data_IF_661661535090
#
_entry.id   IF_661661535090
#
_cell.length_a   1.000
_cell.length_b   1.000
_cell.length_c   1.000
_cell.angle_alpha   90.00
_cell.angle_beta   90.00
_cell.angle_gamma   90.00
#
_symmetry.space_group_name_H-M   'P 1'
#
loop_
_entity.id
_entity.type
_entity.pdbx_description
1 polymer ?
#
# COMPACT_ATOMS: atom_id res chain seq x y z
N UNK A 1 -46.63 -4.35 30.40
CA UNK A 1 -45.78 -4.76 29.11
C UNK A 1 -45.66 -2.98 29.63
N UNK A 2 -44.32 -2.86 29.90
CA UNK A 2 -43.36 -1.91 29.75
C UNK A 2 -42.92 -1.08 28.15
N UNK A 3 -42.67 0.13 28.15
CA UNK A 3 -42.86 0.57 26.67
C UNK A 3 -41.69 0.07 25.96
N UNK A 4 -42.38 0.14 24.40
CA UNK A 4 -40.91 -0.19 23.65
C UNK A 4 -39.97 1.37 23.34
N UNK A 5 -38.93 1.17 23.67
CA UNK A 5 -38.11 2.20 23.65
C UNK A 5 -37.30 2.28 22.26
N UNK A 6 -38.24 2.08 21.42
CA UNK A 6 -37.27 2.57 20.33
C UNK A 6 -36.57 4.45 20.34
N UNK A 7 -35.19 3.88 20.77
CA UNK A 7 -34.10 4.93 20.10
C UNK A 7 -32.62 4.77 20.61
N UNK A 8 -32.28 4.36 19.74
CA UNK A 8 -30.88 3.60 19.87
C UNK A 8 -29.86 3.79 18.53
N UNK A 9 -30.15 4.80 17.30
CA UNK A 9 -29.62 4.73 16.48
C UNK A 9 -29.16 6.41 15.71
N UNK A 10 -29.29 7.10 16.35
CA UNK A 10 -28.74 8.15 16.01
C UNK A 10 -28.17 8.99 16.64
N UNK A 11 -27.25 8.67 17.70
CA UNK A 11 -25.68 8.98 18.11
C UNK A 11 -24.80 8.37 18.04
N UNK A 12 -24.59 7.79 17.43
CA UNK A 12 -23.20 6.84 17.04
C UNK A 12 -22.36 7.93 16.53
N UNK A 13 -21.21 8.31 16.60
CA UNK A 13 -20.51 8.70 16.11
C UNK A 13 -20.36 8.23 14.82
N UNK A 14 -20.56 8.63 13.15
CA UNK A 14 -19.88 7.95 12.38
C UNK A 14 -18.35 7.37 12.07
N UNK A 15 -18.59 6.25 12.31
CA UNK A 15 -17.83 4.84 12.63
C UNK A 15 -17.19 4.41 11.26
N UNK A 16 -17.63 4.67 10.28
CA UNK A 16 -17.30 4.35 9.15
C UNK A 16 -16.34 4.91 8.28
N UNK A 17 -14.95 3.93 7.55
CA UNK A 17 -14.04 4.11 7.02
C UNK A 17 -13.71 3.30 5.93
N UNK A 18 -12.99 3.86 4.60
CA UNK A 18 -12.74 3.33 3.50
C UNK A 18 -11.25 2.92 3.38
N UNK A 19 -11.67 1.64 2.91
CA UNK A 19 -10.04 0.84 2.27
C UNK A 19 -10.41 0.58 1.10
N UNK A 20 -9.19 0.65 -0.05
CA UNK A 20 -9.47 -0.48 -1.34
C UNK A 20 -9.01 -2.06 -1.23
N UNK A 21 -10.08 -2.90 -1.52
CA UNK A 21 -9.56 -3.84 -2.10
C UNK A 21 -8.47 -4.10 -3.13
N UNK A 22 -7.45 -4.84 -2.84
CA UNK A 22 -6.11 -4.68 -3.48
C UNK A 22 -6.26 -6.10 -4.53
N UNK A 23 -5.68 -5.99 -5.89
CA UNK A 23 -5.06 -7.15 -6.48
C UNK A 23 -3.93 -7.34 -6.56
N UNK A 24 -2.70 -8.44 -6.24
CA UNK A 24 -1.34 -8.89 -6.57
C UNK A 24 -1.28 -9.64 -7.35
N UNK A 25 -0.67 -9.04 -8.27
CA UNK A 25 -0.95 -10.33 -9.68
C UNK A 25 1.18 -10.21 -10.10
N UNK A 26 1.53 -11.66 -10.26
CA UNK A 26 2.88 -11.94 -10.59
C UNK A 26 2.72 -11.42 -12.14
N UNK A 27 3.61 -10.58 -12.40
CA UNK A 27 3.98 -9.72 -13.83
C UNK A 27 5.30 -10.31 -14.43
N UNK A 28 6.65 -10.38 -13.66
CA UNK A 28 7.45 -11.17 -13.98
C UNK A 28 8.75 -9.81 -14.72
N UNK A 29 9.55 -10.24 -15.11
CA UNK A 29 10.83 -9.18 -15.43
C UNK A 29 11.60 -10.01 -16.89
N UNK A 30 12.23 -9.57 -17.58
CA UNK A 30 12.74 -10.20 -18.58
C UNK A 30 14.26 -11.78 -18.08
N UNK A 31 14.22 -11.12 -16.99
CA UNK A 31 14.83 -12.23 -16.45
C UNK A 31 14.14 -13.70 -15.73
N UNK A 32 14.83 -14.64 -16.03
CA UNK A 32 14.22 -16.27 -15.45
C UNK A 32 13.60 -16.37 -14.13
N UNK A 33 12.37 -16.60 -14.25
CA UNK A 33 11.94 -16.72 -13.09
C UNK A 33 12.05 -18.39 -12.61
N UNK A 34 13.04 -18.23 -11.66
CA UNK A 34 13.65 -19.45 -10.62
C UNK A 34 12.42 -20.34 -9.63
N UNK A 35 11.59 -18.99 -9.12
CA UNK A 35 10.68 -19.45 -8.24
C UNK A 35 9.38 -20.04 -8.78
N UNK A 36 8.74 -20.94 -7.98
CA UNK A 36 7.59 -21.06 -8.89
C UNK A 36 6.20 -20.15 -8.43
N UNK A 37 6.75 -19.25 -9.63
CA UNK A 37 5.80 -18.15 -10.06
C UNK A 37 5.49 -18.14 -11.48
N UNK A 38 4.02 -17.79 -11.77
CA UNK A 38 3.65 -17.82 -13.23
C UNK A 38 3.18 -16.25 -13.42
N UNK A 39 3.57 -15.93 -14.77
CA UNK A 39 3.40 -14.74 -15.05
C UNK A 39 1.25 -14.35 -14.74
N UNK A 40 0.71 -14.11 -14.48
CA UNK A 40 -0.51 -14.01 -14.38
C UNK A 40 -1.47 -14.76 -13.17
N UNK A 41 -0.25 -15.42 -12.60
CA UNK A 41 -1.27 -15.90 -11.13
C UNK A 41 -1.39 -14.51 -10.08
N UNK A 42 -2.40 -14.83 -9.50
CA UNK A 42 -2.83 -13.58 -8.55
C UNK A 42 -3.76 -14.07 -6.91
N UNK A 43 -3.44 -13.25 -6.45
CA UNK A 43 -4.76 -12.78 -5.54
C UNK A 43 -5.17 -11.65 -5.19
N UNK A 44 -6.46 -11.67 -4.46
CA UNK A 44 -6.84 -10.11 -3.86
C UNK A 44 -7.09 -10.13 -2.35
N UNK A 45 -6.96 -8.88 -1.96
CA UNK A 45 -6.80 -8.66 -0.19
C UNK A 45 -8.46 -7.89 -0.28
N UNK A 46 -9.27 -8.46 0.42
CA UNK A 46 -10.43 -7.61 1.20
C UNK A 46 -10.84 -7.04 2.30
N UNK A 47 -10.66 -6.02 2.92
CA UNK A 47 -10.02 -5.90 4.37
C UNK A 47 -9.26 -7.07 5.11
N UNK A 48 -9.32 -7.66 5.29
CA UNK A 48 -8.38 -8.28 6.26
C UNK A 48 -8.38 -9.77 5.76
N UNK A 49 -8.93 -9.72 4.66
CA UNK A 49 -8.72 -11.41 3.79
C UNK A 49 -8.30 -11.73 2.66
N UNK A 50 -7.34 -12.83 2.68
CA UNK A 50 -6.71 -13.01 1.36
C UNK A 50 -7.25 -14.21 0.31
N UNK A 51 -7.71 -13.81 -0.57
CA UNK A 51 -8.16 -14.64 -1.39
C UNK A 51 -7.23 -15.38 -2.94
N UNK A 52 -7.42 -16.81 -2.90
CA UNK A 52 -6.93 -16.91 -4.03
C UNK A 52 -7.87 -17.60 -5.39
N UNK A 53 -7.49 -17.61 -6.82
CA UNK A 53 -8.24 -18.32 -7.62
C UNK A 53 -8.27 -20.22 -7.32
N UNK A 54 -9.35 -20.51 -7.33
CA UNK A 54 -9.11 -22.19 -7.37
C UNK A 54 -8.31 -22.88 -8.44
N UNK A 55 -8.14 -23.91 -6.72
CA UNK A 55 -6.13 -24.55 -7.66
C UNK A 55 -5.08 -23.59 -7.86
N UNK A 56 -5.12 -22.67 -7.52
CA UNK A 56 -4.10 -21.61 -7.20
C UNK A 56 -3.19 -21.01 -6.29
N UNK A 57 -1.56 -21.80 -6.13
CA UNK A 57 -0.74 -21.71 -5.07
C UNK A 57 0.10 -20.50 -5.15
N UNK A 58 0.01 -20.15 -4.08
CA UNK A 58 1.14 -18.90 -4.34
C UNK A 58 2.33 -18.93 -3.26
N UNK A 59 3.48 -18.55 -3.32
CA UNK A 59 4.48 -18.77 -2.42
C UNK A 59 4.37 -18.19 -1.26
N UNK A 60 4.69 -18.84 -0.58
CA UNK A 60 5.00 -18.50 1.15
C UNK A 60 6.01 -16.79 1.34
N UNK A 61 6.91 -17.47 0.77
CA UNK A 61 8.22 -16.48 0.82
C UNK A 61 7.65 -15.30 -0.56
N UNK A 62 7.33 -15.21 -1.06
CA UNK A 62 6.99 -13.84 -1.83
C UNK A 62 5.65 -13.49 -1.21
N UNK A 63 5.03 -14.21 -0.05
CA UNK A 63 3.73 -13.78 0.49
C UNK A 63 4.00 -12.60 1.24
N UNK A 64 5.42 -13.25 2.44
CA UNK A 64 5.87 -12.60 3.09
C UNK A 64 6.85 -11.49 3.05
N UNK A 65 7.21 -11.36 1.66
CA UNK A 65 8.00 -9.83 1.46
C UNK A 65 6.89 -9.19 0.80
N UNK A 66 5.76 -9.12 0.40
CA UNK A 66 4.46 -8.55 0.04
C UNK A 66 3.92 -8.00 1.43
N UNK A 67 3.76 -9.03 1.92
CA UNK A 67 2.70 -8.81 3.17
C UNK A 67 2.39 -7.22 3.85
N UNK A 68 3.38 -6.95 4.42
CA UNK A 68 3.71 -5.22 5.12
C UNK A 68 3.39 -4.68 4.45
N UNK A 69 3.47 -4.33 3.38
CA UNK A 69 3.01 -3.20 2.01
C UNK A 69 1.22 -3.37 2.08
N UNK A 70 0.89 -3.98 2.09
CA UNK A 70 -0.52 -4.35 1.96
C UNK A 70 -1.73 -3.57 2.87
N UNK A 71 -1.23 -3.19 4.00
CA UNK A 71 -2.30 -2.47 4.71
C UNK A 71 -1.99 -1.36 4.82
N UNK A 72 -1.02 -0.40 4.34
CA UNK A 72 -0.46 0.60 3.60
C UNK A 72 -1.33 1.35 2.20
N UNK A 73 -1.18 0.08 1.12
CA UNK A 73 -1.72 0.34 0.03
C UNK A 73 -3.07 0.15 0.10
N UNK A 74 -4.11 -0.14 0.89
CA UNK A 74 -5.28 -0.22 1.22
C UNK A 74 -5.85 0.96 1.38
N UNK A 75 -4.75 1.76 2.02
CA UNK A 75 -5.65 3.14 2.45
C UNK A 75 -4.93 4.34 1.42
N UNK A 76 -5.78 5.28 1.53
CA UNK A 76 -5.35 6.51 0.63
C UNK A 76 -4.36 6.93 1.32
N UNK A 77 -3.16 7.73 0.17
CA UNK A 77 -2.08 7.58 0.46
C UNK A 77 -1.53 9.34 0.10
N UNK A 78 -0.88 9.74 0.21
CA UNK A 78 -0.63 11.53 -0.70
C UNK A 78 0.39 10.68 -2.14
N UNK A 79 0.10 11.52 -3.25
CA UNK A 79 0.12 11.49 -4.09
C UNK A 79 1.44 11.48 -4.93
N UNK A 80 2.45 12.31 -3.89
CA UNK A 80 4.32 12.50 -3.59
C UNK A 80 4.38 11.74 -3.32
N UNK A 81 3.69 10.64 -2.29
CA UNK A 81 4.51 9.42 -1.66
C UNK A 81 4.85 8.42 -2.56
N UNK A 82 6.05 7.69 -2.48
CA UNK A 82 6.53 6.82 -2.83
C UNK A 82 5.67 5.13 -2.90
N UNK A 83 4.83 5.24 -1.43
CA UNK A 83 4.01 4.29 -1.24
C UNK A 83 2.97 4.64 -2.49
N UNK A 84 2.40 5.41 -2.94
CA UNK A 84 1.25 5.52 -3.81
C UNK A 84 1.82 5.43 -5.21
N UNK A 85 3.23 5.79 -5.37
CA UNK A 85 3.41 5.64 -6.80
C UNK A 85 3.89 4.08 -7.04
N UNK A 86 4.87 3.50 -6.47
CA UNK A 86 5.36 2.44 -5.93
C UNK A 86 5.00 0.92 -6.25
N UNK A 87 4.22 0.29 -7.51
CA UNK A 87 3.32 -0.49 -7.41
C UNK A 87 4.04 -2.01 -7.44
N UNK A 88 5.26 -2.34 -7.71
CA UNK A 88 6.08 -3.21 -8.08
C UNK A 88 6.78 -3.81 -7.25
N UNK A 89 7.04 -5.25 -6.36
CA UNK A 89 7.71 -5.45 -5.33
C UNK A 89 8.33 -7.11 -6.28
N UNK A 90 9.91 -6.71 -5.63
CA UNK A 90 10.42 -7.54 -5.81
C UNK A 90 10.40 -8.86 -5.66
N UNK A 91 10.21 -10.00 -6.13
CA UNK A 91 10.85 -11.68 -5.26
C UNK A 91 11.79 -11.43 -4.50
N UNK A 92 12.03 -11.90 -3.16
CA UNK A 92 12.99 -12.14 -2.31
C UNK A 92 14.40 -12.59 -2.52
N UNK A 93 13.69 -13.47 -3.78
CA UNK A 93 14.99 -14.58 -4.05
C UNK A 93 15.59 -13.66 -5.22
N UNK A 94 16.91 -13.26 -4.76
CA UNK A 94 17.95 -12.40 -5.54
C UNK A 94 18.24 -13.00 -6.80
N UNK A 95 18.12 -13.76 -7.34
CA UNK A 95 18.07 -14.81 -8.68
C UNK A 95 16.78 -15.03 -9.17
N UNK A 96 15.50 -14.61 -8.45
CA UNK A 96 14.50 -14.88 -9.34
C UNK A 96 14.01 -13.68 -9.74
N UNK A 97 14.12 -13.24 -11.72
CA UNK A 97 13.25 -12.17 -11.93
C UNK A 97 11.15 -11.91 -11.75
N UNK A 98 10.78 -12.52 -10.86
CA UNK A 98 9.28 -12.14 -10.33
C UNK A 98 9.64 -10.79 -10.11
N UNK A 99 8.49 -10.21 -10.55
CA UNK A 99 7.59 -8.90 -9.92
C UNK A 99 6.46 -9.29 -9.40
N UNK A 100 5.95 -8.47 -8.55
CA UNK A 100 4.55 -8.62 -7.92
C UNK A 100 4.03 -7.26 -7.82
N UNK A 101 2.74 -7.14 -8.89
CA UNK A 101 2.45 -5.76 -8.98
C UNK A 101 1.12 -5.61 -8.35
N UNK A 102 1.12 -4.52 -7.21
CA UNK A 102 -0.24 -4.65 -6.25
C UNK A 102 -1.32 -3.21 -6.91
N UNK A 103 -2.14 -3.40 -7.08
CA UNK A 103 -3.26 -2.61 -7.81
C UNK A 103 -4.52 -2.39 -6.95
N UNK A 104 -5.13 -1.34 -6.56
CA UNK A 104 -6.59 -0.89 -6.17
C UNK A 104 -7.23 -1.42 -6.51
N UNK A 105 -8.44 -2.27 -6.50
CA UNK A 105 -9.52 -2.74 -8.04
C UNK A 105 -10.76 -2.25 -7.23
N UNK A 106 -11.33 -1.91 -6.20
CA UNK A 106 -12.67 -1.40 -5.57
C UNK A 106 -12.27 -0.85 -4.55
N UNK A 107 -13.28 0.14 -4.17
CA UNK A 107 -13.48 0.89 -2.77
C UNK A 107 -14.75 0.13 -1.82
N UNK A 108 -14.18 0.21 -0.72
CA UNK A 108 -15.25 -0.85 0.33
C UNK A 108 -15.19 0.17 1.54
N UNK A 109 -16.67 0.32 2.23
CA UNK A 109 -16.89 1.00 3.03
C UNK A 109 -16.82 -0.42 4.04
N UNK A 110 -16.16 -0.10 5.42
CA UNK A 110 -16.25 -0.90 6.25
C UNK A 110 -16.36 0.25 8.16
N UNK A 111 -17.12 -0.53 9.19
CA UNK A 111 -17.22 0.07 10.47
C UNK A 111 -16.55 -0.47 11.08
N UNK A 112 -15.85 0.82 12.14
CA UNK A 112 -15.01 0.26 12.79
C UNK A 112 -15.75 -0.45 13.92
N UNK A 113 -16.60 -0.48 14.43
CA UNK A 113 -17.33 -1.49 15.24
C UNK A 113 -17.67 -3.16 14.98
N UNK A 114 -17.08 -3.10 13.33
CA UNK A 114 -17.22 -4.44 12.99
C UNK A 114 -16.62 -5.09 12.37
N UNK A 115 -15.05 -4.29 12.43
CA UNK A 115 -13.62 -4.97 12.43
C UNK A 115 -12.71 -4.90 13.41
N UNK A 116 -13.15 -4.26 14.99
CA UNK A 116 -12.33 -3.96 16.17
C UNK A 116 -13.67 -3.51 17.17
N UNK A 117 -12.91 -4.49 18.35
CA UNK A 117 -13.63 -4.42 19.86
C UNK A 117 -13.13 -2.85 21.08
N UNK A 118 -12.00 -2.63 20.17
CA UNK A 118 -11.66 -1.39 21.42
C UNK A 118 -12.21 -0.17 20.55
N UNK A 119 -12.93 0.52 21.24
CA UNK A 119 -13.72 1.86 21.21
C UNK A 119 -13.18 2.85 20.81
N UNK A 120 -13.97 3.60 20.06
CA UNK A 120 -13.44 4.47 19.23
C UNK A 120 -13.16 6.04 20.69
N UNK A 121 -11.99 6.78 20.61
CA UNK A 121 -12.04 7.75 21.13
C UNK A 121 -13.03 8.78 21.29
N UNK A 122 -13.82 9.25 22.70
CA UNK A 122 -15.08 10.25 22.66
C UNK A 122 -14.68 11.38 21.51
N UNK A 123 -12.86 11.97 21.24
CA UNK A 123 -12.92 13.09 20.55
C UNK A 123 -13.23 13.11 19.39
N UNK A 124 -13.29 11.77 18.86
CA UNK A 124 -13.72 11.78 17.57
C UNK A 124 -15.23 12.37 17.39
N UNK A 125 -16.17 11.67 18.66
CA UNK A 125 -17.71 12.48 18.63
C UNK A 125 -18.00 13.80 18.16
N UNK A 126 -16.20 14.28 19.38
CA UNK A 126 -16.59 16.12 19.23
C UNK A 126 -16.22 16.56 18.13
N UNK A 127 -15.00 16.05 17.33
CA UNK A 127 -14.92 16.77 15.67
C UNK A 127 -16.06 16.71 14.45
N UNK A 128 -16.32 15.42 14.60
CA UNK A 128 -17.12 14.58 13.57
C UNK A 128 -18.60 15.97 14.00
N UNK A 129 -19.22 16.25 15.40
CA UNK A 129 -20.40 17.20 15.31
C UNK A 129 -19.53 18.81 14.38
N UNK A 130 -18.41 19.32 15.03
CA UNK A 130 -18.35 20.15 14.20
C UNK A 130 -18.30 20.45 12.61
N UNK A 131 -17.82 19.24 11.80
CA UNK A 131 -17.61 19.20 10.42
C UNK A 131 -19.15 19.23 9.91
N UNK A 132 -20.29 19.03 10.38
CA UNK A 132 -21.45 19.23 10.09
C UNK A 132 -22.28 20.52 10.74
N UNK A 133 -21.25 21.02 11.49
CA UNK A 133 -22.06 22.71 11.82
C UNK A 133 -21.58 23.54 10.96
N UNK A 134 -20.72 23.55 9.73
CA UNK A 134 -19.73 24.98 9.20
C UNK A 134 -19.70 24.21 7.46
N UNK A 135 -21.17 24.78 6.84
CA UNK A 135 -20.88 25.41 5.34
C UNK A 135 -21.12 26.65 5.37
N UNK A 136 -20.86 28.07 5.23
CA UNK A 136 -21.33 29.01 4.89
C UNK A 136 -21.46 28.54 3.64
N UNK A 137 -23.33 29.56 3.42
CA UNK A 137 -23.41 29.62 1.83
C UNK A 137 -22.76 30.61 1.39
N UNK A 138 -22.61 30.32 0.10
CA UNK A 138 -21.98 31.31 -1.44
C UNK A 138 -23.08 32.49 -1.16
N UNK A 139 -22.08 33.72 -0.85
CA UNK A 139 -22.64 34.89 -1.12
C UNK A 139 -21.23 35.44 -1.68
N UNK A 140 -22.15 36.26 -3.00
CA UNK A 140 -21.43 37.16 -3.73
C UNK A 140 -20.72 38.58 -3.48
N UNK A 141 -20.34 39.03 -4.27
CA UNK A 141 -19.54 40.28 -4.52
C UNK A 141 -18.28 40.39 -4.50
N UNK A 142 -17.43 41.05 -5.36
CA UNK A 142 -17.95 42.05 -6.16
C UNK A 142 -16.06 42.02 -7.31
N UNK A 143 -16.06 42.63 -8.33
CA UNK A 143 -15.38 43.42 -8.99
C UNK A 143 -14.33 44.25 -8.72
N UNK A 144 -13.29 43.88 -9.16
CA UNK A 144 -11.76 45.71 -9.08
C UNK A 144 -11.10 44.75 -9.85
N UNK A 145 -11.00 45.72 -11.39
CA UNK A 145 -9.64 45.83 -12.17
C UNK A 145 -8.41 46.37 -11.26
N UNK A 146 -7.03 45.63 -11.61
CA UNK A 146 -6.04 46.41 -11.68
C UNK A 146 -5.18 46.15 -12.45
N UNK A 147 -4.59 46.97 -13.51
CA UNK A 147 -3.69 46.26 -14.64
C UNK A 147 -2.75 46.71 -14.26
N UNK A 148 -1.28 45.85 -15.65
CA UNK A 148 -0.45 45.71 -14.61
C UNK A 148 0.71 46.70 -14.76
N UNK A 149 2.05 46.44 -13.88
CA UNK A 149 3.17 47.07 -14.02
C UNK A 149 4.42 46.38 -13.46
N UNK A 150 5.77 46.33 -14.10
CA UNK A 150 6.99 46.23 -13.59
C UNK A 150 7.74 44.77 -13.59
N UNK A 151 8.52 44.26 -15.00
CA UNK A 151 9.90 43.45 -15.21
C UNK A 151 10.41 44.05 -14.31
N UNK A 152 11.25 42.94 -13.68
CA UNK A 152 12.52 42.93 -12.79
C UNK A 152 13.06 41.77 -12.86
N UNK A 153 14.44 41.37 -13.50
CA UNK A 153 14.81 40.32 -14.19
C UNK A 153 15.92 39.52 -13.09
N UNK A 154 16.22 38.20 -13.00
CA UNK A 154 17.45 37.08 -13.33
C UNK A 154 17.82 37.22 -11.34
N UNK A 155 17.75 35.72 -10.73
CA UNK A 155 18.39 35.55 -10.21
C UNK A 155 18.33 33.42 -10.00
N UNK A 156 19.80 33.12 -10.86
CA UNK A 156 20.17 31.92 -11.00
C UNK A 156 20.13 30.75 -9.59
N UNK A 157 19.46 29.80 -9.65
CA UNK A 157 19.26 28.86 -8.20
C UNK A 157 20.87 28.31 -8.72
N UNK A 158 21.48 28.20 -7.58
CA UNK A 158 22.80 27.44 -7.78
C UNK A 158 22.09 25.65 -8.05
N UNK A 159 22.93 25.31 -9.04
CA UNK A 159 23.25 23.54 -9.29
C UNK A 159 22.90 22.58 -7.72
N UNK A 160 22.72 22.23 -7.64
CA UNK A 160 22.85 20.16 -7.01
C UNK A 160 23.69 19.88 -7.13
N UNK A 161 24.79 19.65 -6.29
CA UNK A 161 26.18 18.54 -6.49
C UNK A 161 25.27 17.11 -6.76
N UNK A 162 25.69 16.48 -8.37
CA UNK A 162 25.08 15.50 -8.73
C UNK A 162 26.70 14.48 -7.56
N UNK A 163 26.08 13.41 -7.02
CA UNK A 163 26.72 12.54 -6.32
C UNK A 163 27.10 11.30 -7.87
N UNK A 164 28.58 11.60 -7.95
CA UNK A 164 29.31 10.88 -9.36
C UNK A 164 28.99 9.72 -8.21
N UNK A 165 28.94 8.52 -9.21
CA UNK A 165 28.95 6.78 -8.60
C UNK A 165 30.76 6.50 -8.57
N UNK A 166 30.78 5.22 -7.58
CA UNK A 166 32.22 4.95 -8.20
C UNK A 166 32.86 4.63 -6.46
N UNK A 167 33.17 4.10 -5.74
CA UNK A 167 33.25 2.52 -5.56
C UNK A 167 32.51 2.05 -4.22
N UNK A 168 32.17 1.05 -4.04
CA UNK A 168 31.83 0.22 -3.04
C UNK A 168 32.55 -1.30 -3.29
N UNK A 169 33.97 -1.06 -3.03
CA UNK A 169 34.65 -2.51 -3.15
C UNK A 169 33.88 -3.40 -2.39
N UNK A 170 33.12 -4.28 -3.22
CA UNK A 170 32.52 -5.61 -2.58
C UNK A 170 34.19 -6.56 -2.13
N UNK A 171 34.47 -6.74 -0.68
CA UNK A 171 35.39 -7.69 -0.46
C UNK A 171 34.52 -9.47 -0.32
N UNK A 172 34.81 -10.03 -1.46
CA UNK A 172 34.08 -11.49 -1.42
C UNK A 172 34.92 -11.97 -0.62
N UNK A 173 34.54 -12.29 0.96
CA UNK A 173 34.77 -13.12 2.01
C UNK A 173 33.81 -14.26 1.58
N UNK A 174 34.72 -15.50 0.68
CA UNK A 174 34.09 -16.74 0.01
C UNK A 174 33.86 -17.44 1.16
N UNK A 175 33.08 -17.89 1.68
CA UNK A 175 32.67 -19.51 2.34
C UNK A 175 33.03 -20.52 1.58
N UNK A 176 33.81 -20.71 1.49
CA UNK A 176 33.85 -22.19 0.39
C UNK A 176 32.81 -23.58 1.18
N UNK A 177 32.38 -23.88 1.05
CA UNK A 177 31.51 -24.88 1.56
C UNK A 177 31.76 -26.01 0.56
N UNK A 178 33.31 -26.92 1.12
CA UNK A 178 33.55 -28.29 0.98
C UNK A 178 32.33 -29.08 1.38
N UNK A 179 31.62 -29.90 0.18
CA UNK A 179 30.97 -30.81 0.79
C UNK A 179 31.23 -32.02 0.22
N UNK A 180 31.87 -33.02 0.92
CA UNK A 180 32.36 -34.17 1.14
C UNK A 180 31.35 -35.20 0.49
N UNK A 181 31.58 -35.80 -0.84
CA UNK A 181 30.62 -37.05 -0.94
C UNK A 181 30.79 -38.39 -0.10
N UNK A 182 29.72 -38.38 0.51
CA UNK A 182 28.87 -39.75 0.84
C UNK A 182 28.61 -40.59 -0.34
N UNK A 183 29.51 -41.45 -0.37
CA UNK A 183 29.12 -42.97 -1.22
C UNK A 183 28.77 -43.86 -0.03
N UNK A 184 27.38 -44.35 -0.13
CA UNK A 184 26.92 -45.26 0.07
C UNK A 184 26.10 -46.29 -0.90
N UNK A 185 26.81 -47.85 -0.66
CA UNK A 185 26.37 -48.64 -1.85
C UNK A 185 24.47 -49.07 -1.53
N UNK A 186 24.44 -49.76 -2.87
CA UNK A 186 23.39 -50.14 -3.19
C UNK A 186 23.56 -51.74 -2.39
N UNK A 187 22.50 -52.20 -1.92
CA UNK A 187 22.17 -53.77 -1.62
C UNK A 187 21.29 -54.56 -2.93
N UNK A 188 21.89 -55.87 -2.82
CA UNK A 188 22.20 -56.69 -3.60
C UNK A 188 20.68 -57.31 -4.45
#
# INVERSE_FOLDING_TARGET
MPPENRSDSADRPDDAFDLWDLRVTVVGEPRDMVCDHRPGDWFEVSGENLTLPEGQAFSIYALAAILPLLPAKQRDTAATDWMSTDAEIACPDPHCGARFRIERVRRRTFRHSEVTRVPLPAALDEAAAHEQAGAPEEGAAGSGDVEPGGAAAAGAAPEAPRADGRDVAATSSGLAFTAEPTTAPLPT
#
